data_IF_822403738142
#
_entry.id   IF_822403738142
#
_cell.length_a   1.000
_cell.length_b   1.000
_cell.length_c   1.000
_cell.angle_alpha   90.00
_cell.angle_beta   90.00
_cell.angle_gamma   90.00
#
_symmetry.space_group_name_H-M   'P 1'
#
loop_
_entity.id
_entity.type
_entity.pdbx_description
1 polymer ?
#
# COMPACT_ATOMS: atom_id res chain seq x y z
N UNK A 1 -14.52 24.53 29.37
CA UNK A 1 -13.91 23.67 29.34
C UNK A 1 -12.88 22.92 28.46
N UNK A 2 -12.11 23.01 28.60
CA UNK A 2 -11.40 22.52 26.81
C UNK A 2 -11.52 20.98 27.09
N UNK A 3 -11.88 20.50 25.81
CA UNK A 3 -11.88 19.36 25.90
C UNK A 3 -10.35 18.09 26.26
N UNK A 4 -10.16 17.45 26.94
CA UNK A 4 -8.76 16.94 26.82
C UNK A 4 -8.42 16.04 25.39
N UNK A 5 -7.93 16.83 24.33
CA UNK A 5 -7.31 16.61 23.43
C UNK A 5 -6.42 15.46 23.94
N UNK A 6 -6.30 13.94 23.87
CA UNK A 6 -5.28 13.20 23.81
C UNK A 6 -4.20 13.87 23.17
N UNK A 7 -2.79 13.14 23.95
CA UNK A 7 -1.81 13.52 23.39
C UNK A 7 -1.32 12.01 22.31
N UNK A 8 -1.36 12.68 21.14
CA UNK A 8 -1.06 11.37 20.28
C UNK A 8 0.47 11.50 19.91
N UNK A 9 1.16 10.56 20.95
CA UNK A 9 2.85 10.43 20.49
C UNK A 9 2.81 9.85 18.85
N UNK A 10 3.97 10.25 18.42
CA UNK A 10 4.92 10.37 17.16
C UNK A 10 6.17 9.69 17.73
N UNK A 11 6.55 8.18 16.67
CA UNK A 11 8.04 7.77 17.18
C UNK A 11 8.21 7.52 15.96
N UNK A 12 9.49 8.09 15.44
CA UNK A 12 10.20 7.96 13.59
C UNK A 12 11.67 7.02 14.62
N UNK A 13 11.79 6.50 13.88
CA UNK A 13 13.29 5.30 14.12
C UNK A 13 13.96 6.57 12.54
N UNK A 14 15.07 6.75 13.02
CA UNK A 14 16.06 7.40 12.66
C UNK A 14 17.48 7.27 12.55
N UNK A 15 18.52 7.31 11.68
CA UNK A 15 19.87 6.33 11.44
C UNK A 15 20.29 7.35 12.94
N UNK A 16 21.44 7.28 13.01
CA UNK A 16 22.52 7.40 14.04
C UNK A 16 23.04 8.91 13.21
N UNK A 17 23.70 8.86 11.98
CA UNK A 17 23.83 10.42 11.68
C UNK A 17 22.47 10.88 11.59
N UNK A 18 21.47 10.79 11.28
CA UNK A 18 20.41 11.80 11.06
C UNK A 18 20.29 12.14 13.10
N UNK A 19 20.40 11.42 13.95
CA UNK A 19 20.02 11.86 14.80
C UNK A 19 21.78 12.53 15.61
N UNK A 20 22.50 12.35 14.76
CA UNK A 20 23.86 13.73 15.20
C UNK A 20 23.88 14.53 14.75
N UNK A 21 23.44 14.70 13.17
CA UNK A 21 22.63 16.27 12.86
C UNK A 21 21.74 16.61 13.27
N UNK A 22 20.82 16.32 13.40
CA UNK A 22 19.89 16.69 14.88
C UNK A 22 20.46 17.11 16.30
N UNK A 23 21.17 16.47 16.46
CA UNK A 23 21.28 16.68 18.29
C UNK A 23 22.39 18.38 18.21
N UNK A 24 23.63 18.06 16.51
CA UNK A 24 23.70 19.38 16.61
C UNK A 24 22.94 20.77 16.53
N UNK A 25 22.48 20.53 15.62
CA UNK A 25 21.23 21.94 15.47
C UNK A 25 20.59 21.82 16.93
N UNK A 26 20.04 21.33 17.46
CA UNK A 26 19.12 21.37 18.46
C UNK A 26 20.43 22.15 19.62
N UNK A 27 21.45 21.88 19.78
CA UNK A 27 22.60 22.84 20.29
C UNK A 27 23.04 24.01 19.71
N UNK A 28 22.65 24.10 18.60
CA UNK A 28 23.30 25.48 17.87
C UNK A 28 21.93 26.40 17.73
N UNK A 29 20.91 26.20 18.19
CA UNK A 29 19.67 26.66 18.26
C UNK A 29 19.46 26.85 20.17
N UNK A 30 20.35 26.28 20.73
CA UNK A 30 19.46 26.57 22.00
C UNK A 30 17.93 25.77 22.16
N UNK A 31 17.62 24.47 21.44
CA UNK A 31 16.56 24.17 21.38
C UNK A 31 15.61 22.65 21.88
N UNK A 32 15.36 22.46 22.36
CA UNK A 32 14.89 20.58 22.75
C UNK A 32 14.73 19.97 21.30
N UNK A 33 15.07 18.60 20.89
CA UNK A 33 15.00 17.83 19.24
C UNK A 33 13.24 17.87 19.43
N UNK A 34 12.45 17.87 20.99
CA UNK A 34 10.98 17.93 20.42
C UNK A 34 10.85 19.18 20.03
N UNK A 35 10.78 20.35 20.59
CA UNK A 35 10.73 21.57 19.92
C UNK A 35 11.20 22.00 18.27
N UNK A 36 12.21 21.71 17.98
CA UNK A 36 12.58 21.59 16.51
C UNK A 36 11.55 20.61 15.56
N UNK A 37 11.35 19.70 16.15
CA UNK A 37 9.95 18.33 15.39
C UNK A 37 9.02 18.87 15.34
N UNK A 38 8.48 19.82 16.11
CA UNK A 38 7.20 20.52 16.53
C UNK A 38 7.15 21.57 15.85
N UNK A 39 8.04 22.61 15.82
CA UNK A 39 8.21 23.80 14.93
C UNK A 39 7.90 23.18 13.20
N UNK A 40 8.86 22.32 13.19
CA UNK A 40 9.35 21.74 11.26
C UNK A 40 7.52 21.14 11.13
N UNK A 41 6.48 20.48 11.98
CA UNK A 41 5.36 20.83 11.80
C UNK A 41 4.61 21.49 11.47
N UNK A 42 4.65 22.57 12.94
CA UNK A 42 3.73 23.65 12.46
C UNK A 42 4.02 24.61 11.71
N UNK A 43 5.84 24.89 11.37
CA UNK A 43 5.58 25.76 10.27
C UNK A 43 6.23 24.83 8.71
N UNK A 44 5.49 23.50 8.26
CA UNK A 44 5.73 23.10 7.45
C UNK A 44 7.31 23.39 6.81
N UNK A 45 7.69 22.84 5.59
CA UNK A 45 8.92 23.23 4.71
C UNK A 45 8.38 24.02 3.33
N UNK A 46 8.55 25.02 3.41
CA UNK A 46 8.02 26.09 2.38
C UNK A 46 8.90 25.68 0.63
N UNK A 47 9.90 25.12 0.45
CA UNK A 47 10.98 24.77 -0.49
C UNK A 47 11.55 23.55 -0.13
N UNK A 48 10.84 22.06 0.19
CA UNK A 48 10.97 21.32 0.12
C UNK A 48 10.55 20.46 -1.27
N UNK A 49 10.96 19.99 -2.49
CA UNK A 49 10.22 19.19 -3.19
C UNK A 49 9.44 18.34 -2.44
N UNK A 50 7.78 18.45 -3.14
CA UNK A 50 6.90 17.43 -2.58
C UNK A 50 7.40 16.03 -2.08
N UNK A 51 7.92 15.58 -1.38
CA UNK A 51 7.46 14.14 -1.15
C UNK A 51 6.64 13.31 -1.68
N UNK A 52 6.95 12.88 -3.34
CA UNK A 52 6.02 12.14 -4.15
C UNK A 52 5.38 11.40 -3.20
N UNK A 53 3.95 11.59 -3.22
CA UNK A 53 3.21 10.86 -2.45
C UNK A 53 3.48 9.41 -3.11
N UNK A 54 3.86 8.17 -2.15
CA UNK A 54 4.24 7.20 -3.23
C UNK A 54 2.63 6.94 -3.77
N UNK A 55 3.50 6.91 -4.93
CA UNK A 55 1.76 6.54 -5.88
C UNK A 55 1.49 5.57 -5.53
N UNK A 56 0.14 5.52 -5.19
CA UNK A 56 -0.91 4.10 -4.95
C UNK A 56 -1.56 3.66 -5.66
N UNK A 57 -1.32 4.93 -7.06
CA UNK A 57 -1.94 4.61 -8.24
C UNK A 57 -1.11 3.49 -8.82
N UNK A 58 -0.23 3.21 -9.34
CA UNK A 58 0.12 2.36 -9.79
C UNK A 58 0.31 0.95 -9.15
N UNK A 59 0.59 1.14 -7.98
CA UNK A 59 0.70 -0.29 -7.23
C UNK A 59 -0.89 -0.76 -6.97
N UNK A 60 -1.90 -0.15 -7.29
CA UNK A 60 -3.45 -0.68 -6.67
C UNK A 60 -3.55 -1.25 -8.39
N UNK A 61 -3.22 -0.13 -9.71
CA UNK A 61 -2.99 -0.54 -10.96
C UNK A 61 -2.62 -1.85 -11.32
N UNK A 62 -1.61 -2.18 -10.93
CA UNK A 62 -0.20 -3.32 -11.15
C UNK A 62 -1.48 -4.54 -10.40
N UNK A 63 -1.78 -4.50 -8.86
CA UNK A 63 -2.22 -5.60 -7.93
C UNK A 63 -3.84 -6.01 -8.55
N UNK A 64 -4.37 -5.15 -9.31
CA UNK A 64 -5.48 -5.40 -10.04
C UNK A 64 -5.25 -5.75 -11.35
N UNK A 65 -4.13 -5.47 -12.26
CA UNK A 65 -3.50 -6.32 -13.07
C UNK A 65 -3.70 -7.75 -13.21
N UNK A 66 -3.25 -8.05 -12.22
CA UNK A 66 -2.73 -9.64 -11.99
C UNK A 66 -4.11 -10.89 -11.66
N UNK A 67 -4.92 -9.85 -11.05
CA UNK A 67 -6.23 -11.22 -11.50
C UNK A 67 -6.60 -11.86 -12.71
N UNK A 68 -6.70 -10.39 -13.65
CA UNK A 68 -7.40 -10.31 -15.02
C UNK A 68 -6.59 -11.33 -15.52
N UNK A 69 -5.12 -10.82 -16.02
CA UNK A 69 -3.57 -11.86 -16.38
C UNK A 69 -4.38 -13.40 -16.06
N UNK A 70 -4.33 -13.73 -14.75
CA UNK A 70 -4.70 -14.89 -14.55
C UNK A 70 -5.62 -15.48 -15.06
N UNK A 71 -7.00 -14.85 -15.16
CA UNK A 71 -8.48 -15.15 -15.96
C UNK A 71 -7.82 -15.75 -17.31
N UNK A 72 -6.99 -14.99 -18.08
CA UNK A 72 -6.96 -14.91 -19.36
C UNK A 72 -5.96 -16.24 -19.09
N UNK A 73 -4.88 -16.54 -18.30
CA UNK A 73 -4.32 -18.09 -18.39
C UNK A 73 -5.40 -19.52 -18.68
N UNK A 74 -6.06 -19.35 -17.36
CA UNK A 74 -7.13 -20.17 -16.86
C UNK A 74 -7.50 -20.42 -18.25
N UNK A 75 -8.41 -18.83 -19.43
CA UNK A 75 -9.13 -19.37 -20.03
C UNK A 75 -8.27 -19.93 -21.43
N UNK A 76 -6.59 -19.46 -21.54
CA UNK A 76 -6.21 -20.28 -22.61
C UNK A 76 -5.70 -21.69 -22.32
N UNK A 77 -6.27 -22.24 -20.94
CA UNK A 77 -5.63 -23.51 -20.94
C UNK A 77 -6.82 -24.49 -20.93
N UNK A 78 -7.84 -24.26 -21.08
CA UNK A 78 -9.35 -24.65 -21.05
C UNK A 78 -9.28 -24.71 -22.97
N UNK A 79 -9.04 -23.63 -22.76
CA UNK A 79 -9.59 -23.42 -24.78
C UNK A 79 -8.17 -24.46 -25.76
N UNK A 80 -7.29 -24.91 -24.72
CA UNK A 80 -6.01 -25.77 -25.11
C UNK A 80 -6.70 -27.27 -25.02
N UNK A 81 -6.85 -27.63 -23.98
CA UNK A 81 -7.68 -28.69 -23.29
C UNK A 81 -8.52 -29.19 -24.02
N UNK A 82 -9.79 -28.04 -24.59
CA UNK A 82 -10.99 -28.63 -25.29
C UNK A 82 -10.32 -28.87 -26.91
N UNK A 83 -9.34 -28.03 -27.48
CA UNK A 83 -9.11 -28.38 -28.59
C UNK A 83 -8.17 -29.25 -29.43
N UNK A 84 -7.65 -30.17 -28.28
CA UNK A 84 -6.75 -31.16 -28.52
C UNK A 84 -6.94 -32.51 -28.12
N UNK A 85 -8.32 -32.45 -27.11
CA UNK A 85 -9.00 -33.78 -26.38
C UNK A 85 -10.54 -33.93 -27.02
N UNK A 86 -11.42 -32.61 -27.78
CA UNK A 86 -12.57 -32.50 -28.06
C UNK A 86 -12.87 -32.43 -26.76
N UNK A 87 -13.22 -32.30 -25.69
CA UNK A 87 -13.28 -32.51 -24.67
C UNK A 87 -12.54 -31.53 -23.21
N UNK A 88 -13.13 -31.60 -21.75
CA UNK A 88 -12.26 -31.38 -21.27
C UNK A 88 -12.47 -31.63 -19.61
N UNK A 89 -11.38 -32.55 -19.57
CA UNK A 89 -11.11 -33.38 -18.17
C UNK A 89 -11.84 -32.67 -17.38
N UNK A 90 -12.56 -33.63 -15.90
CA UNK A 90 -13.05 -32.79 -14.99
C UNK A 90 -11.73 -32.29 -14.10
N UNK A 91 -10.54 -33.04 -13.96
CA UNK A 91 -9.77 -32.57 -13.04
C UNK A 91 -8.84 -31.11 -13.55
N UNK A 92 -9.18 -30.83 -14.60
CA UNK A 92 -8.67 -29.42 -15.33
C UNK A 92 -9.94 -28.47 -15.27
N UNK A 93 -11.39 -29.02 -15.27
CA UNK A 93 -12.08 -28.27 -14.32
C UNK A 93 -12.49 -27.56 -13.22
N UNK A 94 -12.25 -28.80 -12.46
CA UNK A 94 -12.04 -28.37 -11.21
C UNK A 94 -10.76 -27.46 -11.09
N UNK A 95 -9.56 -27.75 -11.53
CA UNK A 95 -8.38 -27.00 -10.62
C UNK A 95 -8.83 -25.38 -11.16
N UNK A 96 -9.33 -25.25 -12.58
CA UNK A 96 -9.69 -23.98 -13.24
C UNK A 96 -10.72 -23.35 -12.29
N UNK A 97 -11.57 -24.48 -11.55
CA UNK A 97 -12.77 -23.08 -10.48
C UNK A 97 -11.98 -23.34 -9.31
N UNK A 98 -11.00 -23.53 -8.83
CA UNK A 98 -9.83 -23.53 -7.47
C UNK A 98 -9.19 -22.11 -8.07
N UNK A 99 -8.37 -21.83 -8.85
CA UNK A 99 -7.63 -21.09 -9.04
C UNK A 99 -8.70 -19.50 -9.57
N UNK A 100 -9.96 -19.63 -9.90
CA UNK A 100 -11.42 -18.54 -9.92
C UNK A 100 -11.74 -18.47 -7.96
N UNK A 101 -11.61 -19.01 -7.56
CA UNK A 101 -12.05 -19.06 -6.06
C UNK A 101 -11.07 -18.04 -5.30
N UNK A 102 -9.64 -18.12 -5.90
CA UNK A 102 -8.15 -17.81 -5.27
C UNK A 102 -8.57 -15.90 -6.28
N UNK A 103 -8.80 -16.30 -6.87
CA UNK A 103 -9.06 -14.85 -7.76
C UNK A 103 -10.15 -13.88 -7.51
N UNK A 104 -11.34 -14.82 -7.24
CA UNK A 104 -12.34 -13.78 -6.33
C UNK A 104 -12.30 -13.15 -4.88
N UNK A 105 -11.78 -14.02 -4.09
CA UNK A 105 -10.99 -13.71 -2.97
C UNK A 105 -9.53 -12.63 -3.02
N UNK A 106 -9.20 -12.47 -3.71
CA UNK A 106 -8.11 -11.64 -4.11
C UNK A 106 -8.42 -10.01 -4.65
N UNK A 107 -9.93 -9.93 -5.15
CA UNK A 107 -10.20 -8.76 -5.51
C UNK A 107 -11.23 -8.56 -4.55
N UNK A 108 -12.17 -9.06 -4.08
CA UNK A 108 -12.78 -8.71 -2.63
C UNK A 108 -11.93 -8.04 -1.96
N UNK A 109 -10.71 -8.35 -1.20
CA UNK A 109 -9.77 -7.90 -0.39
C UNK A 109 -9.15 -6.14 -1.14
N UNK A 110 -9.26 -6.52 -2.29
CA UNK A 110 -8.35 -4.95 -3.40
C UNK A 110 -9.84 -4.16 -3.14
N UNK A 111 -10.85 -4.65 -3.43
CA UNK A 111 -12.32 -3.76 -3.16
C UNK A 111 -12.94 -2.87 -1.86
N UNK A 112 -12.58 -3.81 -0.82
CA UNK A 112 -12.49 -3.74 0.55
C UNK A 112 -11.68 -2.49 1.00
N UNK A 113 -9.93 -2.66 0.69
CA UNK A 113 -9.42 -1.39 0.78
C UNK A 113 -9.16 0.01 -0.09
N UNK A 114 -10.30 -0.49 -1.78
CA UNK A 114 -10.92 0.81 -1.56
C UNK A 114 -11.82 1.76 -0.92
N UNK A 115 -12.74 0.79 -0.87
CA UNK A 115 -14.06 1.24 -0.13
C UNK A 115 -13.72 1.75 1.39
N UNK A 116 -12.83 1.58 2.14
CA UNK A 116 -12.45 1.77 3.23
C UNK A 116 -11.65 2.95 3.04
N UNK A 117 -11.12 3.53 2.18
CA UNK A 117 -10.37 4.89 1.90
C UNK A 117 -11.07 5.77 1.00
N UNK A 118 -12.09 5.52 0.42
CA UNK A 118 -13.19 6.61 -0.30
C UNK A 118 -14.24 6.90 0.85
N UNK A 119 -14.64 5.81 1.86
CA UNK A 119 -16.09 6.06 3.06
C UNK A 119 -15.27 6.52 4.40
N UNK A 120 -14.05 7.21 4.51
CA UNK A 120 -13.53 7.55 5.52
C UNK A 120 -13.19 8.98 5.25
#
# INVERSE_FOLDING_TARGET
MSKNVKDKVLSARITYQQYDKLSKIALELDMSRSEIISYLIDNGTVNSESIKKKELYPAIIANFARPFNNINQIAKKLNIAYKTSGNIALEVILRAQEDLYKIQSVLTEILSLIRSRYDS
#
